data_IF_425499552237
#
_entry.id   IF_425499552237
#
_cell.length_a   1.000
_cell.length_b   1.000
_cell.length_c   1.000
_cell.angle_alpha   90.00
_cell.angle_beta   90.00
_cell.angle_gamma   90.00
#
_symmetry.space_group_name_H-M   'P 1'
#
loop_
_entity.id
_entity.type
_entity.pdbx_description
1 polymer ?
#
# COMPACT_ATOMS: atom_id res chain seq x y z
N UNK A 1 -18.12 -24.80 -15.03
CA UNK A 1 -16.82 -25.30 -15.08
C UNK A 1 -15.26 -24.34 -15.31
N UNK A 2 -15.47 -23.48 -16.60
CA UNK A 2 -14.35 -23.07 -16.47
C UNK A 2 -14.05 -21.79 -16.14
N UNK A 3 -14.98 -20.99 -15.63
CA UNK A 3 -14.50 -19.67 -14.22
C UNK A 3 -13.97 -20.13 -12.88
N UNK A 4 -14.28 -21.84 -12.73
CA UNK A 4 -13.60 -22.15 -11.36
C UNK A 4 -11.69 -22.82 -11.86
N UNK A 5 -11.75 -23.14 -13.28
CA UNK A 5 -10.91 -23.32 -13.25
C UNK A 5 -9.94 -22.27 -14.06
N UNK A 6 -10.26 -20.94 -14.38
CA UNK A 6 -9.66 -19.79 -14.72
C UNK A 6 -8.94 -19.34 -12.94
N UNK A 7 -9.92 -19.54 -12.09
CA UNK A 7 -9.76 -18.84 -10.42
C UNK A 7 -8.15 -19.58 -10.29
N UNK A 8 -8.52 -21.27 -10.27
CA UNK A 8 -6.84 -21.87 -9.79
C UNK A 8 -5.65 -21.63 -10.02
N UNK A 9 -6.21 -21.26 -11.51
CA UNK A 9 -4.99 -21.15 -12.92
C UNK A 9 -4.50 -19.81 -12.01
N UNK A 10 -5.67 -18.71 -11.93
CA UNK A 10 -4.94 -17.38 -11.70
C UNK A 10 -4.53 -17.31 -10.32
N UNK A 11 -4.70 -18.17 -9.34
CA UNK A 11 -4.28 -18.62 -7.77
C UNK A 11 -3.12 -19.19 -7.89
N UNK A 12 -2.83 -20.27 -8.98
CA UNK A 12 -1.22 -20.42 -8.60
C UNK A 12 -0.33 -19.83 -9.72
N UNK A 13 -0.82 -18.92 -10.55
CA UNK A 13 0.38 -17.97 -11.17
C UNK A 13 0.66 -16.67 -10.13
N UNK A 14 -0.51 -16.04 -9.25
CA UNK A 14 -0.23 -15.40 -8.20
C UNK A 14 0.74 -15.78 -7.29
N UNK A 15 1.00 -17.12 -6.89
CA UNK A 15 1.95 -17.63 -6.13
C UNK A 15 3.18 -18.41 -6.39
N UNK A 16 3.22 -17.82 -7.59
CA UNK A 16 4.36 -18.14 -8.27
C UNK A 16 5.50 -16.99 -8.98
N UNK A 17 4.68 -15.57 -8.28
CA UNK A 17 5.11 -14.30 -8.96
C UNK A 17 6.26 -13.98 -7.94
N UNK A 18 7.80 -14.23 -8.35
CA UNK A 18 9.23 -13.77 -8.02
C UNK A 18 9.11 -12.98 -7.08
N UNK A 19 8.32 -11.34 -7.24
CA UNK A 19 8.31 -10.50 -6.39
C UNK A 19 7.74 -10.40 -4.94
N UNK A 20 6.34 -11.39 -5.92
CA UNK A 20 5.75 -11.86 -4.05
C UNK A 20 6.09 -12.90 -2.97
N UNK A 21 6.92 -13.81 -3.93
CA UNK A 21 7.80 -14.63 -2.88
C UNK A 21 8.81 -13.50 -2.29
N UNK A 22 9.49 -12.92 -3.11
CA UNK A 22 10.52 -12.18 -2.58
C UNK A 22 10.01 -11.16 -1.30
N UNK A 23 8.34 -10.80 -1.30
CA UNK A 23 7.99 -10.26 -0.45
C UNK A 23 8.14 -10.86 0.97
N UNK A 24 7.13 -11.72 0.86
CA UNK A 24 7.36 -12.87 1.93
C UNK A 24 7.96 -13.86 2.85
N UNK A 25 9.36 -13.68 2.09
CA UNK A 25 10.83 -14.24 2.24
C UNK A 25 10.92 -13.08 3.29
N UNK A 26 11.54 -11.95 2.93
CA UNK A 26 11.60 -10.38 3.33
C UNK A 26 10.99 -10.09 4.64
N UNK A 27 9.84 -10.25 4.59
CA UNK A 27 9.32 -10.45 5.87
C UNK A 27 9.26 -11.71 7.02
N UNK A 28 9.34 -12.73 6.13
CA UNK A 28 10.08 -14.35 7.54
C UNK A 28 11.89 -13.81 7.92
N UNK A 29 12.49 -13.19 6.96
CA UNK A 29 13.91 -13.04 7.17
C UNK A 29 13.63 -11.70 7.97
N UNK A 30 13.19 -10.73 8.20
CA UNK A 30 12.77 -9.41 9.36
C UNK A 30 12.38 -10.41 10.40
N UNK A 31 11.65 -11.10 10.22
CA UNK A 31 11.16 -11.66 11.57
C UNK A 31 12.46 -12.33 11.88
N UNK A 32 12.89 -13.24 11.53
CA UNK A 32 13.85 -14.52 11.85
C UNK A 32 14.94 -13.56 12.98
N UNK A 33 15.62 -12.49 11.78
CA UNK A 33 16.91 -11.70 12.56
C UNK A 33 15.95 -11.01 13.44
N UNK A 34 15.11 -10.08 13.59
CA UNK A 34 14.51 -9.31 14.75
C UNK A 34 14.85 -10.51 15.90
N UNK A 35 13.53 -11.78 16.04
CA UNK A 35 13.64 -12.17 17.26
C UNK A 35 14.61 -13.34 17.88
N UNK A 36 14.95 -14.35 16.62
CA UNK A 36 16.10 -15.13 17.36
C UNK A 36 17.33 -14.77 17.01
N UNK A 37 17.85 -13.38 16.75
CA UNK A 37 19.54 -12.40 16.51
C UNK A 37 19.35 -11.67 17.57
N UNK A 38 18.39 -10.36 17.21
CA UNK A 38 18.56 -9.19 18.13
C UNK A 38 17.87 -9.46 19.40
N UNK A 39 16.90 -10.09 19.35
CA UNK A 39 16.00 -9.75 20.68
C UNK A 39 16.22 -10.90 21.58
N UNK A 40 16.92 -12.02 21.00
CA UNK A 40 17.30 -13.20 22.21
C UNK A 40 18.81 -12.52 22.01
N UNK A 41 19.83 -11.80 21.62
CA UNK A 41 20.94 -11.50 21.89
C UNK A 41 20.66 -10.61 23.24
N UNK A 42 20.26 -9.80 22.91
CA UNK A 42 20.16 -8.15 23.74
C UNK A 42 19.28 -8.84 24.82
N UNK A 43 18.03 -9.08 24.78
CA UNK A 43 17.41 -9.38 25.70
C UNK A 43 16.90 -10.59 26.40
N UNK A 44 17.30 -11.65 25.83
CA UNK A 44 17.14 -13.03 26.24
C UNK A 44 15.67 -13.72 25.74
N UNK A 45 15.31 -14.48 24.86
CA UNK A 45 14.04 -15.08 24.76
C UNK A 45 13.29 -15.24 25.90
N UNK A 46 14.12 -15.70 27.45
CA UNK A 46 13.69 -16.29 28.45
C UNK A 46 13.13 -15.46 29.21
N UNK A 47 13.59 -13.96 29.20
CA UNK A 47 13.11 -13.25 30.14
C UNK A 47 12.03 -12.81 29.92
N UNK A 48 11.19 -11.86 30.99
CA UNK A 48 9.78 -11.15 30.95
C UNK A 48 9.77 -10.28 29.80
N UNK A 49 10.90 -9.82 29.49
CA UNK A 49 11.00 -8.62 28.42
C UNK A 49 11.33 -8.96 27.28
N UNK A 50 12.02 -10.13 27.09
CA UNK A 50 12.74 -10.63 25.52
C UNK A 50 11.36 -11.50 24.97
N UNK A 51 10.53 -12.26 25.73
CA UNK A 51 9.17 -12.34 25.62
C UNK A 51 8.12 -11.61 25.43
N UNK A 52 8.07 -10.88 26.16
CA UNK A 52 7.08 -9.73 25.99
C UNK A 52 7.39 -8.69 24.62
N UNK A 53 8.58 -8.36 24.00
CA UNK A 53 9.23 -7.57 22.94
C UNK A 53 8.71 -8.81 22.16
N UNK A 54 9.39 -9.82 21.77
CA UNK A 54 9.50 -11.29 20.59
C UNK A 54 7.43 -11.50 20.47
N UNK A 55 6.55 -11.10 21.13
CA UNK A 55 5.56 -11.61 21.14
C UNK A 55 4.47 -9.77 20.64
N UNK A 56 4.89 -9.03 21.03
CA UNK A 56 4.54 -7.46 20.07
C UNK A 56 5.10 -7.58 18.87
N UNK A 57 6.23 -8.20 18.49
CA UNK A 57 6.65 -7.99 17.06
C UNK A 57 5.91 -9.00 16.28
N UNK A 58 5.44 -10.55 16.65
CA UNK A 58 5.00 -11.24 16.14
C UNK A 58 3.66 -10.97 15.72
N UNK A 59 2.93 -9.98 16.73
CA UNK A 59 1.10 -9.58 16.45
C UNK A 59 1.62 -8.60 15.65
N UNK A 60 2.76 -7.60 15.02
CA UNK A 60 3.11 -6.63 14.33
C UNK A 60 3.25 -7.70 13.15
N UNK A 61 3.81 -8.47 12.70
CA UNK A 61 4.11 -9.17 11.94
C UNK A 61 2.53 -9.76 11.28
N UNK A 62 2.16 -10.58 12.42
CA UNK A 62 0.97 -10.78 12.03
C UNK A 62 -0.09 -9.93 11.20
N UNK A 63 -0.06 -8.85 11.95
CA UNK A 63 -0.77 -7.90 11.45
C UNK A 63 -0.40 -7.34 10.40
N UNK A 64 0.55 -7.17 9.64
CA UNK A 64 1.20 -6.73 8.58
C UNK A 64 1.16 -8.03 7.30
N UNK A 65 1.16 -9.45 8.00
CA UNK A 65 0.82 -10.17 6.90
C UNK A 65 -0.69 -10.02 6.76
N UNK A 66 -1.41 -9.97 7.27
CA UNK A 66 -3.02 -10.49 7.04
C UNK A 66 -3.70 -9.20 6.24
N UNK A 67 -2.84 -8.03 6.64
CA UNK A 67 -3.05 -6.58 5.91
C UNK A 67 -2.58 -6.78 4.24
N UNK A 68 -1.54 -7.47 4.36
CA UNK A 68 -0.54 -8.07 2.99
C UNK A 68 -1.50 -8.67 1.74
N UNK A 69 -2.02 -10.06 2.19
CA UNK A 69 -2.99 -10.97 2.25
C UNK A 69 -4.26 -10.02 1.60
N UNK A 70 -4.87 -9.20 2.66
CA UNK A 70 -6.04 -8.66 2.25
C UNK A 70 -5.43 -7.43 1.11
N UNK A 71 -4.54 -6.98 0.79
CA UNK A 71 -4.39 -6.38 -0.31
C UNK A 71 -4.45 -7.26 -1.51
N UNK A 72 -3.42 -7.93 -1.51
CA UNK A 72 -3.29 -9.04 -2.76
C UNK A 72 -3.96 -9.61 -2.80
N UNK A 73 -4.95 -9.80 -2.38
CA UNK A 73 -6.21 -11.13 -2.95
C UNK A 73 -7.67 -10.29 -3.11
N UNK A 74 -7.58 -9.20 -2.64
CA UNK A 74 -9.00 -8.28 -3.06
C UNK A 74 -9.39 -8.06 -4.20
N UNK A 75 -10.24 -8.04 -5.25
CA UNK A 75 -10.23 -7.03 -6.10
C UNK A 75 -9.97 -5.79 -5.81
N UNK A 76 -9.26 -5.34 -6.62
CA UNK A 76 -9.01 -3.93 -6.46
C UNK A 76 -10.19 -2.90 -7.19
N UNK A 77 -11.22 -3.21 -7.52
CA UNK A 77 -11.74 -2.61 -8.07
C UNK A 77 -12.33 -2.76 -9.33
N UNK A 78 -13.26 -3.19 -9.87
CA UNK A 78 -13.92 -3.55 -11.17
C UNK A 78 -14.93 -2.52 -11.49
N UNK A 79 -14.71 -1.71 -12.77
CA UNK A 79 -16.14 -0.75 -13.52
C UNK A 79 -17.65 -2.19 -13.83
N UNK A 80 -18.66 -1.63 -13.18
CA UNK A 80 -19.41 -2.40 -13.46
C UNK A 80 -19.97 -2.48 -14.57
N UNK A 81 -20.34 -3.56 -14.97
CA UNK A 81 -21.08 -3.21 -16.44
C UNK A 81 -22.04 -3.11 -17.01
N UNK A 82 -22.77 -2.16 -16.18
CA UNK A 82 -23.96 -1.49 -16.32
C UNK A 82 -23.48 -0.05 -16.41
N UNK A 83 -22.40 0.17 -16.15
CA UNK A 83 -22.15 1.70 -15.91
C UNK A 83 -22.02 2.14 -17.24
N UNK A 84 -23.17 3.58 -17.12
CA UNK A 84 -23.15 4.34 -18.60
C UNK A 84 -22.79 5.74 -17.95
N UNK A 85 -22.58 6.66 -18.91
CA UNK A 85 -21.87 7.65 -18.75
C UNK A 85 -23.44 8.47 -18.40
N UNK A 86 -23.90 9.43 -17.48
CA UNK A 86 -25.17 10.28 -17.73
C UNK A 86 -24.93 11.19 -18.89
N UNK A 87 -25.91 10.72 -19.89
CA UNK A 87 -25.96 11.42 -21.44
C UNK A 87 -26.40 13.31 -21.06
N UNK A 88 -27.07 13.42 -19.83
CA UNK A 88 -27.11 14.66 -19.37
C UNK A 88 -26.69 15.49 -18.22
N UNK A 89 -25.16 15.61 -18.43
CA UNK A 89 -24.34 16.43 -17.51
C UNK A 89 -24.55 17.88 -18.28
N UNK A 90 -25.36 19.12 -17.83
CA UNK A 90 -25.82 19.52 -18.31
C UNK A 90 -24.67 21.01 -18.27
N UNK A 91 -23.72 20.75 -17.57
CA UNK A 91 -22.80 22.01 -16.65
C UNK A 91 -21.12 21.44 -17.44
N UNK A 92 -21.03 20.42 -18.29
CA UNK A 92 -19.83 20.40 -18.90
C UNK A 92 -18.34 20.74 -18.38
N UNK A 93 -18.94 20.44 -16.69
CA UNK A 93 -17.87 20.26 -16.06
C UNK A 93 -16.48 19.20 -16.50
N UNK A 94 -16.19 18.96 -17.03
CA UNK A 94 -14.83 18.63 -17.68
C UNK A 94 -14.74 17.34 -17.74
N UNK A 95 -15.43 15.87 -17.10
CA UNK A 95 -15.20 15.13 -16.57
C UNK A 95 -16.08 14.25 -17.91
N UNK A 96 -15.49 14.47 -19.10
CA UNK A 96 -15.54 13.99 -20.22
C UNK A 96 -15.40 12.29 -19.96
N UNK A 97 -16.35 11.68 -20.01
CA UNK A 97 -15.97 9.80 -19.52
C UNK A 97 -15.74 9.04 -20.95
N UNK A 98 -14.32 8.96 -19.98
CA UNK A 98 -13.22 8.67 -21.22
C UNK A 98 -13.10 7.20 -21.44
N UNK A 99 -13.30 6.85 -23.08
CA UNK A 99 -13.89 5.61 -23.06
C UNK A 99 -12.09 4.66 -23.30
N UNK A 100 -12.36 3.01 -23.06
CA UNK A 100 -11.33 2.27 -23.02
C UNK A 100 -11.63 1.86 -24.21
N UNK A 101 -10.79 1.77 -25.31
CA UNK A 101 -11.08 0.81 -26.35
C UNK A 101 -10.28 -0.38 -26.74
N UNK A 102 -9.78 -1.24 -25.20
CA UNK A 102 -8.95 -2.33 -24.78
C UNK A 102 -10.31 -2.94 -24.41
N UNK A 103 -11.18 -2.19 -23.41
CA UNK A 103 -11.85 -3.01 -22.98
C UNK A 103 -13.29 -2.84 -23.21
N UNK A 104 -13.56 -1.68 -24.10
CA UNK A 104 -14.92 -1.45 -24.63
C UNK A 104 -15.78 -0.98 -24.00
N UNK A 105 -15.80 -0.01 -22.30
CA UNK A 105 -16.35 0.37 -21.94
C UNK A 105 -15.79 1.59 -21.24
N UNK A 106 -16.60 2.38 -21.19
CA UNK A 106 -16.74 4.07 -20.59
C UNK A 106 -15.84 3.80 -19.01
N UNK A 107 -15.05 4.87 -19.07
CA UNK A 107 -14.32 4.63 -17.54
C UNK A 107 -15.24 5.92 -16.46
N UNK A 108 -15.46 5.38 -15.42
CA UNK A 108 -16.20 6.38 -14.29
C UNK A 108 -14.53 7.41 -13.93
N UNK A 109 -15.18 8.36 -13.58
CA UNK A 109 -13.86 9.03 -12.41
C UNK A 109 -13.19 8.43 -12.12
N UNK A 110 -11.32 9.03 -12.14
CA UNK A 110 -10.20 8.54 -12.19
C UNK A 110 -10.03 6.96 -11.80
N UNK A 111 -10.83 6.40 -13.07
CA UNK A 111 -10.82 5.02 -13.39
C UNK A 111 -9.35 4.87 -14.45
N UNK A 112 -8.67 4.40 -14.49
CA UNK A 112 -7.49 3.80 -15.53
C UNK A 112 -7.28 2.31 -15.76
N UNK A 113 -7.08 1.83 -17.23
CA UNK A 113 -6.69 0.58 -17.67
C UNK A 113 -5.29 0.24 -17.19
N UNK A 114 -5.07 -0.85 -16.85
CA UNK A 114 -3.68 -1.62 -16.60
C UNK A 114 -3.56 -2.52 -16.95
N UNK A 115 -2.62 -2.57 -17.79
CA UNK A 115 -1.54 -3.33 -18.70
C UNK A 115 -1.45 -4.70 -18.21
N UNK A 116 -1.46 -4.72 -16.92
CA UNK A 116 -0.58 -5.60 -16.39
C UNK A 116 -2.06 -6.77 -15.86
N UNK A 117 -2.61 -6.18 -15.35
CA UNK A 117 -4.65 -6.63 -15.12
C UNK A 117 -5.32 -6.95 -16.54
N UNK A 118 -5.24 -6.22 -17.11
CA UNK A 118 -5.79 -6.45 -18.67
C UNK A 118 -7.33 -6.04 -18.68
N UNK A 119 -7.71 -4.92 -17.54
CA UNK A 119 -8.87 -4.26 -17.23
C UNK A 119 -8.87 -2.72 -16.46
N UNK A 120 -9.68 -2.06 -16.95
CA UNK A 120 -9.86 -1.22 -15.84
C UNK A 120 -10.00 -1.12 -14.39
N UNK A 121 -9.21 -0.52 -13.57
CA UNK A 121 -9.79 -0.28 -11.93
C UNK A 121 -10.39 1.04 -12.15
N UNK A 122 -11.26 0.94 -10.67
CA UNK A 122 -11.37 2.31 -10.41
C UNK A 122 -10.44 3.04 -9.30
N UNK A 123 -10.19 3.77 -9.25
CA UNK A 123 -9.68 4.61 -8.35
C UNK A 123 -8.49 4.02 -8.29
N UNK A 124 -7.48 4.08 -9.90
CA UNK A 124 -6.53 2.65 -9.63
C UNK A 124 -5.33 3.72 -9.08
N UNK A 125 -4.67 3.43 -8.70
CA UNK A 125 -2.99 4.26 -8.02
C UNK A 125 -2.52 3.72 -8.80
N UNK A 126 -1.78 2.48 -8.61
CA UNK A 126 -1.04 1.60 -9.21
C UNK A 126 -0.86 0.19 -9.56
N UNK A 127 -0.30 -0.28 -10.42
CA UNK A 127 0.28 -1.83 -10.54
C UNK A 127 1.47 -2.13 -8.95
N UNK A 128 0.99 -2.61 -8.17
CA UNK A 128 2.27 -3.22 -7.34
C UNK A 128 2.69 -4.80 -7.66
N UNK A 129 3.81 -4.80 -7.68
CA UNK A 129 4.73 -6.37 -8.22
C UNK A 129 4.69 -6.66 -7.11
N UNK A 130 4.84 -6.35 -5.58
CA UNK A 130 5.32 -7.39 -4.64
C UNK A 130 3.87 -7.48 -4.21
N UNK A 131 3.02 -6.79 -4.31
CA UNK A 131 1.86 -7.45 -3.65
C UNK A 131 0.90 -8.43 -4.84
N UNK A 132 1.62 -8.43 -5.99
CA UNK A 132 1.13 -9.30 -7.46
C UNK A 132 -0.41 -8.25 -7.69
N UNK A 133 -0.81 -7.10 -7.37
CA UNK A 133 -1.86 -6.99 -7.79
C UNK A 133 -1.98 -5.17 -7.97
N UNK A 134 -2.96 -4.99 -8.48
CA UNK A 134 -3.25 -3.39 -8.33
C UNK A 134 -3.47 -2.52 -7.02
N UNK A 135 -3.40 -1.59 -7.04
CA UNK A 135 -3.79 -0.99 -6.19
C UNK A 135 -4.50 0.16 -6.50
N UNK A 136 -6.20 -0.08 -5.80
CA UNK A 136 -7.08 0.43 -6.71
C UNK A 136 -7.99 1.17 -5.48
N UNK A 137 -9.58 1.62 -5.86
CA UNK A 137 -10.46 2.27 -4.88
C UNK A 137 -10.94 0.92 -3.85
N UNK A 138 -10.84 -0.41 -3.79
CA UNK A 138 -11.31 -1.16 -2.75
C UNK A 138 -10.40 -1.99 -2.08
N UNK A 139 -8.83 -1.74 -1.97
CA UNK A 139 -7.96 -2.63 -1.47
C UNK A 139 -6.91 -1.46 -0.97
N UNK A 140 -7.05 0.31 -1.33
CA UNK A 140 -5.99 1.07 -1.01
C UNK A 140 -6.12 0.96 0.49
N UNK A 141 -6.75 0.63 1.34
CA UNK A 141 -6.73 0.76 2.94
C UNK A 141 -6.10 -0.49 3.56
N UNK A 142 -6.53 -1.88 3.11
CA UNK A 142 -5.43 -2.84 3.21
C UNK A 142 -4.21 -2.69 2.90
N UNK A 143 -3.60 -2.33 1.64
CA UNK A 143 -2.55 -1.60 1.30
C UNK A 143 -1.82 -0.38 1.78
N UNK A 144 -2.40 0.53 2.75
CA UNK A 144 -1.69 1.76 3.45
C UNK A 144 -1.77 1.06 4.48
N UNK A 145 -2.28 0.16 5.26
CA UNK A 145 -1.89 -0.45 7.00
C UNK A 145 -1.08 -1.52 6.63
N UNK A 146 -0.73 -2.17 5.73
CA UNK A 146 0.44 -3.29 5.18
C UNK A 146 1.63 -2.16 5.11
N UNK A 147 1.60 -0.93 4.66
CA UNK A 147 2.96 -0.13 4.47
C UNK A 147 3.13 0.62 5.87
N UNK A 148 2.12 0.48 6.41
CA UNK A 148 2.02 1.15 8.22
C UNK A 148 3.11 -0.42 8.74
N UNK A 149 2.37 -1.15 8.79
CA UNK A 149 2.65 -1.99 9.51
C UNK A 149 4.28 -2.26 9.15
N UNK A 150 4.67 -2.27 8.37
CA UNK A 150 5.72 -3.20 7.16
C UNK A 150 6.89 -1.58 8.21
N UNK A 151 6.51 -0.21 7.75
CA UNK A 151 7.53 0.55 8.41
C UNK A 151 7.65 0.51 9.86
N UNK A 152 6.67 0.31 10.80
CA UNK A 152 6.80 0.30 12.10
C UNK A 152 7.80 -1.29 12.50
N UNK A 153 6.84 -2.45 11.83
CA UNK A 153 8.18 -3.55 12.02
C UNK A 153 9.65 -3.34 11.50
N UNK A 154 9.78 -2.53 10.40
CA UNK A 154 11.37 -2.34 9.88
C UNK A 154 12.27 -1.19 11.15
N UNK A 155 11.28 -0.01 11.18
CA UNK A 155 12.31 1.15 11.92
C UNK A 155 12.46 0.28 13.61
N UNK A 156 11.17 -0.41 14.17
CA UNK A 156 11.32 -1.23 15.31
C UNK A 156 13.00 -2.13 15.15
N UNK A 157 12.92 -2.78 13.90
CA UNK A 157 14.23 -3.89 13.67
C UNK A 157 15.48 -3.23 13.77
N UNK A 158 15.46 -2.07 12.83
CA UNK A 158 16.69 -0.97 12.94
C UNK A 158 16.76 -0.14 14.17
N UNK A 159 16.08 0.01 14.99
CA UNK A 159 16.19 0.61 15.87
C UNK A 159 17.20 -0.69 17.48
N UNK A 160 16.43 -1.94 16.89
CA UNK A 160 17.23 -2.92 18.18
C UNK A 160 18.10 -3.00 17.43
N UNK A 161 18.15 -3.33 16.06
CA UNK A 161 19.74 -3.23 15.20
C UNK A 161 21.03 -2.17 15.79
N UNK A 162 20.23 -0.93 16.08
CA UNK A 162 21.52 0.23 16.79
C UNK A 162 21.54 -0.17 18.05
N UNK A 163 20.85 -0.59 19.34
CA UNK A 163 21.07 -0.65 19.83
C UNK A 163 22.20 -1.33 20.63
N UNK A 164 21.95 -3.06 20.03
CA UNK A 164 22.56 -4.21 19.74
C UNK A 164 24.27 -3.81 19.21
N UNK A 165 24.15 -3.32 18.59
CA UNK A 165 25.50 -2.05 17.88
C UNK A 165 26.57 -1.24 19.04
N UNK A 166 25.28 -0.78 19.59
CA UNK A 166 25.88 0.10 20.42
C UNK A 166 26.29 -0.05 22.13
N UNK A 167 25.60 -1.91 22.40
CA UNK A 167 26.35 -2.24 23.41
C UNK A 167 27.12 -2.76 23.79
N UNK A 168 27.27 -3.57 22.69
CA UNK A 168 27.80 -4.93 22.73
C UNK A 168 29.20 -5.20 21.99
N UNK A 169 30.21 -5.46 22.74
CA UNK A 169 31.42 -5.31 22.15
C UNK A 169 30.85 -6.68 21.57
N UNK A 170 30.99 -6.36 20.29
CA UNK A 170 30.56 -7.71 19.18
C UNK A 170 31.85 -8.59 19.09
N UNK A 171 32.63 -9.81 19.87
CA UNK A 171 33.84 -10.59 19.36
C UNK A 171 32.93 -11.73 18.14
N UNK A 172 33.01 -11.08 17.31
CA UNK A 172 32.66 -11.94 15.64
C UNK A 172 34.13 -12.51 15.65
N UNK A 173 33.95 -13.47 16.66
CA UNK A 173 35.31 -14.32 16.20
C UNK A 173 35.64 -15.65 15.35
N UNK A 174 34.41 -15.29 14.31
CA UNK A 174 34.42 -15.75 13.01
C UNK A 174 33.75 -14.58 12.31
N UNK A 175 34.57 -14.36 11.03
CA UNK A 175 34.35 -13.40 10.34
C UNK A 175 33.24 -13.16 9.51
N UNK A 176 32.88 -14.24 8.55
CA UNK A 176 31.63 -14.36 7.97
C UNK A 176 30.37 -14.09 9.17
N UNK A 177 30.39 -14.09 10.04
CA UNK A 177 29.52 -13.89 10.84
C UNK A 177 29.36 -12.61 11.21
N UNK A 178 30.26 -11.42 11.19
CA UNK A 178 30.35 -9.97 11.01
C UNK A 178 29.56 -9.53 9.99
N UNK A 179 29.84 -9.94 8.79
CA UNK A 179 29.49 -9.94 7.40
C UNK A 179 28.30 -10.01 7.53
N UNK A 180 27.73 -11.05 7.65
CA UNK A 180 26.21 -11.68 7.84
C UNK A 180 25.36 -10.37 8.11
N UNK A 181 26.19 -9.31 9.98
CA UNK A 181 25.15 -8.94 10.51
C UNK A 181 25.34 -7.43 9.93
N UNK A 182 26.56 -7.15 9.74
CA UNK A 182 26.22 -5.57 8.92
C UNK A 182 25.49 -5.83 7.23
N UNK A 183 25.50 -7.40 6.98
CA UNK A 183 24.63 -7.05 5.76
C UNK A 183 23.18 -6.91 6.29
N UNK A 184 22.86 -7.48 6.92
CA UNK A 184 21.60 -7.58 7.82
C UNK A 184 20.70 -6.23 8.04
N UNK A 185 21.99 -5.49 9.08
CA UNK A 185 21.58 -4.35 9.03
C UNK A 185 21.48 -3.31 8.04
N UNK A 186 22.11 -2.92 6.97
CA UNK A 186 22.45 -2.73 5.75
C UNK A 186 20.68 -2.90 4.70
N UNK A 187 20.40 -4.02 4.55
CA UNK A 187 19.18 -4.73 4.83
C UNK A 187 17.60 -3.55 5.27
N UNK A 188 18.30 -3.73 6.51
CA UNK A 188 16.98 -3.32 7.91
C UNK A 188 17.10 -1.99 7.41
N UNK A 189 17.86 -0.88 7.44
CA UNK A 189 18.16 0.12 7.50
C UNK A 189 17.25 0.92 5.73
N UNK A 190 17.55 0.11 4.66
CA UNK A 190 17.54 0.41 3.55
C UNK A 190 15.76 -0.06 3.25
N UNK A 191 15.65 -1.18 3.96
CA UNK A 191 14.29 -1.30 4.15
C UNK A 191 13.32 -0.44 4.81
N UNK A 192 13.78 0.21 6.07
CA UNK A 192 12.72 1.29 7.00
C UNK A 192 12.95 2.51 6.04
N UNK A 193 14.52 2.99 5.42
CA UNK A 193 14.17 4.35 4.54
C UNK A 193 13.08 3.92 3.57
N UNK A 194 13.24 3.04 2.86
CA UNK A 194 12.37 2.84 1.80
C UNK A 194 11.01 2.72 1.95
N UNK A 195 10.21 2.01 2.79
CA UNK A 195 9.02 1.66 2.92
C UNK A 195 8.37 2.89 4.05
N UNK A 196 9.09 3.15 5.07
CA UNK A 196 8.91 4.87 5.59
C UNK A 196 8.70 5.91 4.16
N UNK A 197 9.75 6.08 3.60
CA UNK A 197 9.70 6.85 2.26
C UNK A 197 8.38 6.82 1.26
N UNK A 198 8.30 5.76 1.18
CA UNK A 198 6.74 5.27 0.50
C UNK A 198 5.80 5.47 1.40
N UNK A 199 5.09 5.17 2.70
CA UNK A 199 4.47 5.37 3.26
C UNK A 199 4.01 7.43 3.44
N UNK A 200 5.42 8.08 3.54
CA UNK A 200 4.91 9.34 3.49
C UNK A 200 4.74 9.79 2.66
N UNK A 201 4.92 8.90 1.62
CA UNK A 201 4.33 9.35 -0.17
C UNK A 201 3.05 9.35 0.00
N UNK A 202 2.39 8.50 0.53
CA UNK A 202 1.25 8.09 0.61
C UNK A 202 0.11 8.99 1.49
N UNK A 203 0.97 9.08 2.38
CA UNK A 203 0.06 10.30 3.77
C UNK A 203 0.14 11.02 2.90
N UNK A 204 1.16 11.90 1.76
CA UNK A 204 0.68 13.32 1.37
C UNK A 204 -0.71 12.99 0.12
N UNK A 205 -0.62 12.14 -0.41
CA UNK A 205 -1.11 11.80 -1.51
C UNK A 205 -2.51 11.44 -0.99
N UNK A 206 -3.06 10.95 0.61
CA UNK A 206 -4.06 10.62 1.10
C UNK A 206 -4.74 12.05 1.83
N UNK A 207 -3.67 12.88 2.33
CA UNK A 207 -4.37 14.13 2.48
C UNK A 207 -4.95 15.38 1.56
N UNK A 208 -4.45 14.61 -0.01
CA UNK A 208 -4.80 15.50 -0.86
C UNK A 208 -5.98 14.75 -1.56
N UNK A 209 -6.24 13.64 -1.25
CA UNK A 209 -6.87 13.43 -1.83
C UNK A 209 -6.76 12.71 -3.58
N UNK A 210 -5.62 12.63 -3.47
CA UNK A 210 -5.25 12.16 -5.04
C UNK A 210 -4.73 11.03 -4.65
N UNK A 211 -4.51 9.94 -6.12
CA UNK A 211 -4.18 9.04 -6.60
C UNK A 211 -2.18 9.39 -6.92
N UNK A 212 -1.47 7.99 -7.10
CA UNK A 212 -0.08 8.36 -7.78
C UNK A 212 -0.45 8.95 -9.08
N UNK A 213 -1.55 9.08 -10.02
CA UNK A 213 -1.75 8.70 -11.17
C UNK A 213 -1.98 10.43 -11.43
N UNK A 214 -2.84 10.46 -10.61
CA UNK A 214 -3.69 12.05 -10.58
C UNK A 214 -2.88 13.13 -9.93
N UNK A 215 -1.63 12.44 -8.96
CA UNK A 215 -0.78 13.57 -8.64
C UNK A 215 0.69 13.71 -10.07
N UNK A 216 1.03 13.46 -10.45
CA UNK A 216 1.22 13.12 -12.18
C UNK A 216 0.77 14.17 -12.98
N UNK A 217 -0.37 13.36 -13.15
CA UNK A 217 -1.39 14.76 -13.80
C UNK A 217 -1.45 16.11 -13.28
N UNK A 218 -1.49 16.07 -12.57
CA UNK A 218 -1.52 17.42 -10.97
C UNK A 218 -0.50 18.47 -11.52
N UNK A 219 0.98 17.71 -11.36
CA UNK A 219 1.99 18.47 -11.50
C UNK A 219 2.25 19.70 -13.40
N UNK A 220 1.66 18.44 -14.07
CA UNK A 220 1.59 19.32 -15.31
C UNK A 220 0.62 20.23 -15.29
N UNK A 221 -0.56 19.93 -14.97
CA UNK A 221 -1.83 20.74 -14.24
C UNK A 221 -1.11 22.15 -13.51
N UNK A 222 -0.55 22.08 -12.66
CA UNK A 222 -0.04 22.94 -11.96
C UNK A 222 0.98 23.72 -12.56
N UNK A 223 2.26 23.33 -13.41
CA UNK A 223 2.78 24.17 -14.05
C UNK A 223 1.87 25.07 -15.28
N UNK A 224 1.19 24.65 -15.86
CA UNK A 224 -0.09 25.10 -16.85
C UNK A 224 -0.44 26.58 -16.29
N UNK A 225 -1.24 25.72 -15.09
CA UNK A 225 -1.98 27.28 -14.06
C UNK A 225 -0.86 27.97 -14.23
N UNK A 226 0.33 28.04 -13.39
CA UNK A 226 1.17 29.29 -12.80
C UNK A 226 1.77 29.77 -14.27
N UNK A 227 1.45 29.30 -15.56
CA UNK A 227 1.77 29.81 -16.67
C UNK A 227 0.43 31.34 -16.91
N UNK A 228 -0.38 30.43 -16.92
CA UNK A 228 -1.50 31.20 -17.04
C UNK A 228 -2.13 32.33 -16.23
N UNK A 229 -0.93 32.50 -14.98
CA UNK A 229 -1.94 33.23 -14.02
C UNK A 229 -2.94 32.98 -12.97
N UNK A 230 -3.18 31.27 -13.22
CA UNK A 230 -4.10 30.82 -12.47
C UNK A 230 -3.68 29.68 -11.48
N UNK A 231 -4.75 29.63 -10.06
CA UNK A 231 -4.30 28.62 -9.07
C UNK A 231 -4.86 27.37 -9.86
N UNK A 232 -3.55 26.29 -9.13
CA UNK A 232 -4.38 25.20 -9.07
C UNK A 232 -5.38 24.40 -7.96
N UNK A 233 -6.02 23.99 -8.19
CA UNK A 233 -6.67 23.52 -6.82
C UNK A 233 -6.75 21.84 -7.54
N UNK A 234 -6.57 20.81 -6.56
CA UNK A 234 -7.64 19.48 -7.51
C UNK A 234 -8.38 19.04 -6.60
N UNK A 235 -9.15 18.70 -8.03
CA UNK A 235 -10.45 18.77 -7.66
C UNK A 235 -11.18 17.55 -6.85
N UNK A 236 -10.67 16.52 -6.42
CA UNK A 236 -11.48 15.45 -5.67
C UNK A 236 -10.92 15.89 -3.75
N UNK A 237 -10.23 17.42 -3.67
CA UNK A 237 -9.25 17.62 -2.52
C UNK A 237 -10.65 18.17 -1.50
N UNK A 238 -11.17 17.69 -0.59
CA UNK A 238 -12.55 18.34 0.42
C UNK A 238 -12.10 18.56 1.50
N UNK A 239 -10.63 18.58 1.84
CA UNK A 239 -9.68 18.86 2.95
C UNK A 239 -9.47 17.53 3.83
N UNK A 240 -8.23 18.08 4.63
CA UNK A 240 -6.95 16.63 5.04
C UNK A 240 -8.74 15.33 5.79
N UNK A 241 -9.21 16.13 6.48
CA UNK A 241 -10.02 15.30 8.01
C UNK A 241 -11.10 14.46 6.53
N UNK A 242 -11.83 15.00 5.75
CA UNK A 242 -12.49 14.03 4.96
C UNK A 242 -11.50 13.19 3.71
N UNK A 243 -11.03 13.57 3.50
CA UNK A 243 -9.75 12.74 2.75
C UNK A 243 -9.44 11.84 3.07
N UNK A 244 -8.73 11.81 4.35
CA UNK A 244 -8.43 10.84 5.19
C UNK A 244 -9.60 9.73 5.51
N UNK A 245 -10.77 10.14 5.97
CA UNK A 245 -11.94 9.52 6.18
C UNK A 245 -12.29 8.52 4.59
N UNK A 246 -12.19 9.10 3.55
CA UNK A 246 -12.74 8.42 2.33
C UNK A 246 -12.06 7.40 2.43
N UNK A 247 -10.53 7.34 2.82
CA UNK A 247 -10.30 5.95 2.59
C UNK A 247 -10.03 5.32 4.36
N UNK A 248 -9.84 5.31 5.21
CA UNK A 248 -9.54 4.74 6.68
C UNK A 248 -11.33 4.50 6.78
N UNK A 249 -12.54 5.05 6.31
CA UNK A 249 -13.60 5.42 7.10
C UNK A 249 -14.07 6.43 7.95
N UNK A 250 -15.46 6.38 8.84
CA UNK A 250 -15.93 7.33 9.50
C UNK A 250 -15.64 6.99 10.73
N UNK A 251 -15.28 5.49 11.00
CA UNK A 251 -15.00 5.47 12.58
C UNK A 251 -13.55 4.91 12.72
N UNK A 252 -13.25 5.45 13.19
CA UNK A 252 -11.99 5.26 13.81
C UNK A 252 -10.91 4.32 14.73
N UNK A 253 -12.00 3.41 15.67
CA UNK A 253 -11.74 2.38 15.88
C UNK A 253 -11.29 0.88 15.15
N UNK A 254 -11.72 1.71 13.50
CA UNK A 254 -12.17 0.19 12.48
C UNK A 254 -10.74 0.94 12.03
N UNK A 255 -10.04 1.70 11.87
CA UNK A 255 -8.59 2.51 10.70
C UNK A 255 -7.75 1.12 10.49
N UNK A 256 -7.22 1.06 11.67
CA UNK A 256 -6.15 -0.66 11.31
C UNK A 256 -6.53 -1.88 11.30
N UNK A 257 -8.19 -1.55 11.09
CA UNK A 257 -8.42 -3.14 9.99
C UNK A 257 -8.67 -2.87 8.53
N UNK A 258 -8.20 -4.18 7.84
CA UNK A 258 -7.62 -3.84 6.23
C UNK A 258 -9.53 -3.95 5.89
N UNK A 259 -10.44 -4.53 6.15
CA UNK A 259 -11.24 -5.22 5.78
C UNK A 259 -12.23 -4.59 6.10
N UNK A 260 -12.18 -3.59 6.84
CA UNK A 260 -13.40 -2.42 6.80
C UNK A 260 -13.63 -1.71 6.04
N UNK A 261 -14.07 -1.93 5.19
CA UNK A 261 -14.54 -0.99 4.15
C UNK A 261 -16.22 -0.93 3.62
N UNK A 262 -16.76 -1.03 4.48
CA UNK A 262 -18.80 -0.71 4.34
C UNK A 262 -19.06 0.45 4.16
N UNK A 263 -17.68 1.40 4.20
CA UNK A 263 -18.01 2.98 3.81
C UNK A 263 -17.88 3.48 2.54
N UNK A 264 -17.39 2.20 1.95
CA UNK A 264 -17.34 2.43 0.03
C UNK A 264 -18.46 2.67 -0.35
N UNK A 265 -18.34 2.68 -1.57
CA UNK A 265 -19.64 2.67 -2.61
C UNK A 265 -18.97 1.52 -3.66
N UNK A 266 -19.93 2.06 -5.04
CA UNK A 266 -19.50 1.28 -5.99
C UNK A 266 -18.38 1.97 -6.94
N UNK A 267 -18.09 2.82 -6.09
CA UNK A 267 -16.41 3.65 -6.59
C UNK A 267 -16.89 4.04 -8.10
N UNK A 268 -17.99 4.70 -8.68
CA UNK A 268 -17.92 5.60 -9.85
C UNK A 268 -18.16 6.71 -10.01
N UNK A 269 -18.84 7.42 -8.93
CA UNK A 269 -18.72 8.55 -8.42
C UNK A 269 -17.53 8.87 -7.15
N UNK A 270 -17.20 10.40 -7.38
CA UNK A 270 -16.58 10.85 -6.04
C UNK A 270 -17.01 12.45 -6.43
N UNK A 271 -16.87 13.16 -5.31
CA UNK A 271 -17.32 14.10 -4.85
C UNK A 271 -16.17 15.16 -5.33
N UNK A 272 -16.50 16.13 -5.82
CA UNK A 272 -15.77 17.69 -6.73
C UNK A 272 -15.89 18.39 -5.86
N UNK A 273 -14.82 19.37 -5.83
CA UNK A 273 -15.15 21.04 -5.19
C UNK A 273 -16.32 21.88 -5.82
N UNK A 274 -16.43 21.24 -7.03
CA UNK A 274 -17.89 22.57 -7.86
C UNK A 274 -18.73 21.77 -7.46
N UNK A 275 -19.06 21.12 -6.56
CA UNK A 275 -20.23 20.34 -5.96
C UNK A 275 -20.88 20.12 -4.33
#
# INVERSE_FOLDING_TARGET
MARRRGVAAAVAAAATSPALVAAVSLMALVYYYTVFVLLDHWLGLGTTAGAAHAAAFSLLLAACFFSFLCAAAADPGSVPSAFSPDAEDPQGQGLKSRYCDKCCIHKPARTHHCKVCKRCILKMDHHCVWINNCVGYTNYKAFIICVLNATIGSLYSSVIFVCDLLRTEHDFSIHYVKIIHILAGVVLFSLSLTIGSLLCWHIYLICHNMTTIEYREAVRAKWLAKKSGQKYRHRFDQGMRKNIQMIMGPNVFCWLCPTATGHLKDGTEFQNTNN
#
